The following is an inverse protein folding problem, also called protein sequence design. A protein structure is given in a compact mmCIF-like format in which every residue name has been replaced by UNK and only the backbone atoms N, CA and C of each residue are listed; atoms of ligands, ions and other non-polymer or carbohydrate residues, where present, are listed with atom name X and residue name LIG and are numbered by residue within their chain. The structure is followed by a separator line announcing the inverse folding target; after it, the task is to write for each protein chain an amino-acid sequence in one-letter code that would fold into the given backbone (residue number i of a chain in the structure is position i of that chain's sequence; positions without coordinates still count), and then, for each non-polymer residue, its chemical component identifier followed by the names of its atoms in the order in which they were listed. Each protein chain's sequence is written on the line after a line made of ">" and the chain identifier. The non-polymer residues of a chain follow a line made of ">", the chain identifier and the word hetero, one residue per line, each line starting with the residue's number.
data_IF_745329970497
#
_entry.id   IF_745329970497
#
_cell.length_a   1.000
_cell.length_b   1.000
_cell.length_c   1.000
_cell.angle_alpha   90.00
_cell.angle_beta   90.00
_cell.angle_gamma   90.00
#
_symmetry.space_group_name_H-M   'P 1'
#
loop_
_entity.id
_entity.type
_entity.pdbx_description
1 polymer ?
#
# COMPACT_ATOMS: atom_id res chain seq x y z
N UNK A 1 2.56 -5.73 13.68
CA UNK A 1 1.70 -6.16 12.88
C UNK A 1 0.21 -5.72 13.43
N UNK A 2 -0.22 -4.32 12.91
CA UNK A 2 -1.49 -4.38 13.00
C UNK A 2 -2.46 -5.43 12.53
N UNK A 3 -3.62 -5.51 13.61
CA UNK A 3 -4.71 -6.75 13.32
C UNK A 3 -5.47 -6.53 12.05
N UNK A 4 -6.17 -7.28 11.44
CA UNK A 4 -6.42 -7.12 10.22
C UNK A 4 -7.95 -6.75 10.61
N UNK A 5 -8.29 -7.12 12.02
CA UNK A 5 -9.62 -6.92 12.17
C UNK A 5 -9.54 -5.85 13.28
N UNK A 6 -8.81 -5.13 13.58
CA UNK A 6 -8.24 -3.93 14.08
C UNK A 6 -8.29 -2.85 13.23
N UNK A 7 -8.11 -2.88 12.20
CA UNK A 7 -7.79 -2.27 11.01
C UNK A 7 -9.64 -2.33 9.83
N UNK A 8 -10.24 -3.23 10.00
CA UNK A 8 -11.47 -3.31 9.55
C UNK A 8 -12.48 -2.46 10.42
N UNK A 9 -12.42 -2.73 12.00
CA UNK A 9 -13.09 -1.90 13.12
C UNK A 9 -13.02 -0.78 12.59
N UNK A 10 -11.70 -0.13 12.72
CA UNK A 10 -11.19 1.20 12.68
C UNK A 10 -11.94 2.40 11.18
N UNK A 11 -12.46 1.05 10.16
CA UNK A 11 -12.79 1.79 8.87
C UNK A 11 -14.51 1.69 9.07
N UNK A 12 -15.35 0.96 10.36
CA UNK A 12 -16.12 0.77 10.98
C UNK A 12 -17.07 -0.68 9.92
N UNK A 13 -16.23 -1.26 9.22
CA UNK A 13 -17.00 -2.98 8.95
C UNK A 13 -17.30 -3.25 10.17
N UNK A 14 -18.58 -3.88 10.24
CA UNK A 14 -19.31 -4.60 11.52
C UNK A 14 -18.64 -5.64 11.58
N UNK A 15 -18.49 -5.38 13.48
CA UNK A 15 -18.04 -6.71 13.98
C UNK A 15 -18.84 -7.94 13.49
N UNK A 16 -20.05 -8.26 13.37
CA UNK A 16 -20.32 -9.67 12.65
C UNK A 16 -19.90 -10.48 11.37
N UNK A 17 -19.28 -9.40 10.81
CA UNK A 17 -18.86 -9.59 9.61
C UNK A 17 -17.45 -9.83 9.32
N UNK A 18 -16.65 -9.60 10.86
CA UNK A 18 -15.25 -9.67 11.27
C UNK A 18 -15.26 -11.10 11.89
N UNK A 19 -16.19 -11.38 12.55
CA UNK A 19 -16.39 -12.58 13.40
C UNK A 19 -16.54 -13.88 12.07
N UNK A 20 -17.10 -13.12 11.25
CA UNK A 20 -17.90 -14.31 10.13
C UNK A 20 -16.26 -14.52 9.23
N UNK A 21 -15.04 -13.30 9.06
CA UNK A 21 -14.07 -13.57 8.51
C UNK A 21 -13.00 -14.23 9.09
N UNK A 22 -13.00 -14.41 10.40
CA UNK A 22 -12.51 -15.14 11.19
C UNK A 22 -12.51 -15.84 11.33
N UNK A 23 -14.15 -16.94 11.34
CA UNK A 23 -14.63 -18.14 11.35
C UNK A 23 -14.14 -18.93 10.25
N UNK A 24 -14.37 -18.45 9.27
CA UNK A 24 -13.98 -18.67 7.80
C UNK A 24 -12.36 -18.79 7.35
N UNK A 25 -11.47 -18.10 8.39
CA UNK A 25 -9.99 -18.18 8.43
C UNK A 25 -9.52 -17.60 7.33
N UNK A 26 -10.31 -16.68 7.01
CA UNK A 26 -9.62 -15.62 6.16
C UNK A 26 -8.77 -14.25 6.89
N UNK A 27 -7.48 -14.55 6.78
CA UNK A 27 -6.35 -13.72 7.24
C UNK A 27 -5.47 -12.77 6.02
N UNK A 28 -4.80 -12.15 6.48
CA UNK A 28 -4.23 -11.19 5.60
C UNK A 28 -3.59 -11.66 3.94
N UNK A 29 -3.33 -13.34 4.82
CA UNK A 29 -2.38 -13.91 3.19
C UNK A 29 -3.85 -14.09 2.52
N UNK A 30 -4.96 -14.70 2.84
CA UNK A 30 -5.95 -14.85 2.06
C UNK A 30 -6.51 -14.00 1.61
N UNK A 31 -6.80 -12.43 2.24
CA UNK A 31 -7.58 -11.71 1.44
C UNK A 31 -6.73 -10.91 0.26
N UNK A 32 -5.09 -11.30 0.33
CA UNK A 32 -4.15 -11.04 -0.91
C UNK A 32 -4.29 -12.11 -2.03
N UNK A 33 -5.14 -12.85 -1.80
CA UNK A 33 -5.07 -13.95 -2.91
C UNK A 33 -6.71 -13.95 -3.33
N UNK A 34 -7.72 -13.04 -2.65
CA UNK A 34 -8.76 -13.15 -3.42
C UNK A 34 -8.88 -12.42 -4.53
N UNK A 35 -10.12 -12.80 -4.97
CA UNK A 35 -10.56 -11.33 -6.10
C UNK A 35 -11.63 -10.53 -5.67
N UNK A 36 -11.57 -9.51 -6.63
CA UNK A 36 -12.71 -8.65 -5.71
C UNK A 36 -13.91 -8.98 -5.07
N UNK A 37 -14.97 -9.70 -6.09
CA UNK A 37 -16.35 -10.12 -5.87
C UNK A 37 -16.48 -11.24 -4.88
N UNK A 38 -15.34 -11.57 -4.33
CA UNK A 38 -15.50 -12.60 -2.98
C UNK A 38 -15.54 -11.42 -2.37
N UNK A 39 -14.27 -10.74 -2.03
CA UNK A 39 -13.86 -9.61 -0.95
C UNK A 39 -14.73 -9.15 -0.69
N UNK A 40 -16.21 -8.48 -2.28
CA UNK A 40 -16.84 -7.89 -1.98
C UNK A 40 -18.18 -8.18 -1.09
N UNK A 41 -18.28 -9.33 -0.99
CA UNK A 41 -19.14 -10.34 -0.43
C UNK A 41 -19.10 -9.82 1.41
N UNK A 42 -18.01 -9.30 2.15
CA UNK A 42 -17.62 -9.00 2.78
C UNK A 42 -17.41 -7.17 3.57
N UNK A 43 -16.85 -7.10 2.75
CA UNK A 43 -16.34 -5.70 2.23
C UNK A 43 -17.28 -4.47 1.11
N UNK A 44 -18.30 -4.36 1.15
CA UNK A 44 -18.98 -3.91 0.14
C UNK A 44 -19.02 -2.75 0.25
N UNK A 45 -18.07 -1.58 0.46
CA UNK A 45 -17.29 -0.78 0.08
C UNK A 45 -16.39 -0.64 -0.94
N UNK A 46 -16.09 -0.17 -2.33
CA UNK A 46 -15.19 -0.04 -2.50
C UNK A 46 -13.83 0.32 -2.15
N UNK A 47 -13.33 1.33 -2.01
CA UNK A 47 -12.68 2.19 -1.42
C UNK A 47 -11.61 1.15 -0.01
N UNK A 48 -12.84 0.86 0.89
CA UNK A 48 -11.86 -0.13 2.04
C UNK A 48 -11.49 -1.62 1.10
N UNK A 49 -12.20 -1.78 0.60
CA UNK A 49 -11.49 -3.22 -0.28
C UNK A 49 -10.11 -3.19 -0.44
N UNK A 50 -9.92 -2.07 -1.65
CA UNK A 50 -8.55 -1.46 -2.09
C UNK A 50 -7.58 -0.94 -0.78
N UNK A 51 -8.01 -0.54 0.29
CA UNK A 51 -7.63 -0.12 1.23
C UNK A 51 -7.28 -1.42 2.29
N UNK A 52 -7.79 -2.48 2.29
CA UNK A 52 -7.34 -3.76 2.88
C UNK A 52 -6.47 -4.37 2.24
N UNK A 53 -7.04 -4.33 0.67
CA UNK A 53 -5.84 -5.02 -0.15
C UNK A 53 -4.42 -3.94 0.14
N UNK A 54 -4.16 -2.92 -0.16
CA UNK A 54 -3.11 -2.05 0.14
C UNK A 54 -2.31 -2.75 1.51
N UNK A 55 -3.01 -2.89 2.41
CA UNK A 55 -2.78 -3.13 3.89
C UNK A 55 -2.24 -4.84 4.34
N UNK A 56 -2.99 -5.31 3.72
CA UNK A 56 -2.56 -7.16 3.67
C UNK A 56 -1.34 -6.85 2.30
N UNK A 57 -1.43 -6.54 1.43
CA UNK A 57 -0.50 -6.33 0.54
C UNK A 57 0.94 -5.93 0.70
N UNK A 58 0.98 -5.17 2.15
CA UNK A 58 2.44 -4.78 2.61
C UNK A 58 3.42 -5.84 2.70
N UNK A 59 3.63 -6.43 2.09
CA UNK A 59 4.89 -7.45 1.82
C UNK A 59 6.00 -6.77 1.17
N UNK A 60 6.76 -7.33 2.08
CA UNK A 60 8.25 -7.03 1.69
C UNK A 60 8.49 -8.26 0.51
N UNK A 61 7.44 -8.73 -0.18
CA UNK A 61 7.44 -9.79 -1.16
C UNK A 61 7.45 -8.74 -2.21
N UNK A 62 8.72 -9.18 -2.94
CA UNK A 62 8.69 -8.53 -4.79
C UNK A 62 8.28 -9.47 -5.54
N UNK A 63 7.03 -9.25 -5.94
CA UNK A 63 6.08 -10.15 -7.33
C UNK A 63 6.23 -9.99 -8.60
N UNK A 64 6.94 -8.71 -8.70
CA UNK A 64 7.10 -8.25 -9.87
C UNK A 64 8.37 -8.54 -10.72
N UNK A 65 8.99 -9.35 -11.33
CA UNK A 65 10.11 -8.94 -12.31
C UNK A 65 11.10 -7.68 -12.64
N UNK A 66 10.33 -6.72 -12.61
CA UNK A 66 10.75 -5.12 -12.91
C UNK A 66 9.61 -3.98 -12.29
N UNK A 67 10.58 -3.11 -11.78
CA UNK A 67 9.81 -2.06 -11.40
C UNK A 67 10.46 -0.75 -12.48
N UNK A 68 9.58 -0.04 -12.98
CA UNK A 68 9.54 1.08 -13.96
C UNK A 68 9.77 2.57 -12.91
N UNK A 69 10.97 3.09 -13.44
CA UNK A 69 11.44 4.55 -12.63
C UNK A 69 10.81 5.36 -13.66
N UNK A 70 10.09 6.30 -13.15
CA UNK A 70 9.60 7.56 -14.18
C UNK A 70 10.81 9.01 -13.44
N UNK A 71 11.18 9.90 -14.03
CA UNK A 71 11.75 10.74 -13.74
C UNK A 71 11.02 11.88 -13.65
N UNK A 72 10.76 13.15 -12.66
CA UNK A 72 9.41 13.38 -13.12
C UNK A 72 9.79 14.85 -12.28
N UNK A 73 9.39 16.55 -12.40
CA UNK A 73 9.35 17.83 -12.20
C UNK A 73 8.64 17.83 -11.47
N UNK A 74 9.28 17.66 -9.38
CA UNK A 74 8.56 17.88 -8.76
C UNK A 74 9.30 19.24 -8.21
N UNK A 75 8.17 20.06 -7.40
CA UNK A 75 8.97 21.02 -6.54
C UNK A 75 9.83 20.87 -5.70
N UNK A 76 10.46 21.66 -4.91
CA UNK A 76 10.81 21.40 -3.59
C UNK A 76 10.44 21.42 -2.27
N UNK A 77 9.07 21.22 -2.20
CA UNK A 77 7.91 20.87 -1.38
C UNK A 77 7.56 19.45 -1.51
N UNK A 78 7.33 19.12 -2.67
CA UNK A 78 6.61 18.11 -3.09
C UNK A 78 7.67 16.63 -3.53
N UNK A 79 9.03 17.34 -3.31
CA UNK A 79 10.41 16.32 -3.94
C UNK A 79 10.39 14.75 -2.78
N UNK A 80 9.67 13.85 -2.49
CA UNK A 80 9.58 12.95 -1.81
C UNK A 80 9.35 11.74 -2.97
N UNK A 81 9.86 10.47 -3.03
CA UNK A 81 9.70 9.53 -4.09
C UNK A 81 7.89 8.64 -3.96
N UNK A 82 7.40 8.53 -4.98
CA UNK A 82 6.39 8.56 -4.98
C UNK A 82 6.24 6.40 -5.32
N UNK A 83 5.41 5.95 -4.88
CA UNK A 83 5.68 4.42 -5.30
C UNK A 83 3.52 4.30 -5.90
N UNK A 84 3.65 3.61 -7.29
CA UNK A 84 2.09 3.32 -7.34
C UNK A 84 2.59 1.69 -7.70
N UNK A 85 1.93 1.22 -6.69
CA UNK A 85 2.17 -0.40 -6.49
C UNK A 85 1.25 -0.97 -7.28
N UNK A 86 0.22 -0.40 -7.57
CA UNK A 86 -0.71 -1.67 -8.70
C UNK A 86 0.15 -1.48 -9.96
N UNK A 87 0.77 -0.47 -10.60
CA UNK A 87 1.58 -0.68 -11.76
C UNK A 87 2.99 -0.80 -12.04
N UNK A 88 3.38 -1.30 -10.32
CA UNK A 88 4.82 -1.15 -10.51
C UNK A 88 5.89 -0.34 -10.87
N UNK A 89 5.48 1.20 -10.51
CA UNK A 89 5.76 2.71 -11.07
C UNK A 89 6.15 3.22 -9.62
N UNK A 90 7.72 3.20 -10.09
CA UNK A 90 8.47 4.70 -8.71
C UNK A 90 8.57 5.93 -9.44
N UNK A 91 7.94 7.30 -8.95
CA UNK A 91 8.32 8.39 -9.47
C UNK A 91 9.62 8.75 -8.80
N UNK A 92 10.22 9.59 -9.41
CA UNK A 92 11.44 10.19 -8.54
C UNK A 92 11.67 11.37 -9.16
N UNK A 93 12.31 12.54 -9.05
CA UNK A 93 12.42 14.18 -9.06
C UNK A 93 13.82 14.30 -10.04
N UNK A 94 13.36 14.63 -11.11
CA UNK A 94 14.79 14.19 -12.12
C UNK A 94 15.59 15.94 -11.44
N UNK A 95 15.59 16.79 -10.51
CA UNK A 95 16.44 17.59 -10.15
C UNK A 95 17.28 17.53 -9.48
N UNK A 96 17.66 15.86 -9.17
CA UNK A 96 18.34 15.20 -7.91
C UNK A 96 20.16 16.00 -9.17
N UNK A 97 20.82 16.70 -8.36
CA UNK A 97 22.36 16.89 -8.72
C UNK A 97 22.94 16.07 -8.66
N UNK A 98 23.23 15.25 -7.60
CA UNK A 98 24.45 14.29 -7.17
C UNK A 98 23.85 12.87 -6.39
N UNK A 99 24.20 12.07 -6.33
CA UNK A 99 23.82 11.02 -5.64
C UNK A 99 23.46 10.84 -4.27
N UNK A 100 24.55 11.83 -3.55
CA UNK A 100 24.01 11.47 -2.01
C UNK A 100 22.96 12.33 -1.85
N UNK A 101 22.46 12.89 -2.16
CA UNK A 101 21.47 13.93 -2.41
C UNK A 101 20.29 12.85 -2.27
N UNK A 102 20.14 12.17 -3.39
CA UNK A 102 18.99 11.21 -3.81
C UNK A 102 18.83 10.27 -2.50
N UNK A 103 20.01 9.85 -2.01
CA UNK A 103 20.70 8.73 -1.41
C UNK A 103 19.59 9.04 0.25
N UNK A 104 20.21 10.19 0.78
CA UNK A 104 20.00 11.50 2.01
C UNK A 104 18.28 10.84 1.77
N UNK A 105 17.92 11.61 0.64
CA UNK A 105 16.38 11.79 0.88
C UNK A 105 15.56 10.76 0.91
N UNK A 106 16.13 9.68 -0.08
CA UNK A 106 15.59 8.43 -0.21
C UNK A 106 15.94 7.41 0.98
N UNK A 107 16.33 7.28 2.19
CA UNK A 107 17.18 6.80 3.31
C UNK A 107 16.10 7.69 4.37
N UNK A 108 16.02 8.85 4.08
CA UNK A 108 14.89 9.61 5.12
C UNK A 108 13.74 9.11 4.97
N UNK A 109 13.25 8.70 4.05
CA UNK A 109 11.88 8.08 3.72
C UNK A 109 11.73 6.47 4.36
N UNK A 110 13.13 6.05 4.35
CA UNK A 110 12.32 4.77 4.34
C UNK A 110 12.83 4.39 6.23
N UNK A 111 13.45 5.09 6.52
CA UNK A 111 13.63 5.29 8.53
C UNK A 111 12.32 6.23 9.14
N UNK A 112 12.30 6.73 8.18
CA UNK A 112 10.81 8.03 8.62
C UNK A 112 9.63 6.35 8.78
N UNK A 113 9.71 4.96 8.39
CA UNK A 113 8.27 4.54 8.80
C UNK A 113 7.04 5.10 8.41
N UNK A 114 7.32 6.06 7.48
CA UNK A 114 5.84 6.98 7.28
C UNK A 114 5.89 6.60 5.68
N UNK A 115 5.37 5.71 5.27
CA UNK A 115 5.02 5.23 3.64
C UNK A 115 4.15 5.91 3.28
N UNK A 116 3.88 7.26 2.18
CA UNK A 116 3.04 7.78 1.17
C UNK A 116 2.88 6.86 0.09
N UNK A 117 1.92 6.53 0.71
CA UNK A 117 1.14 5.72 -0.82
C UNK A 117 -0.19 6.36 -1.62
N UNK A 118 0.35 6.63 -2.97
CA UNK A 118 -1.17 7.15 -3.47
C UNK A 118 -1.90 6.16 -3.99
N UNK A 119 -3.25 6.45 -3.74
CA UNK A 119 -4.17 5.59 -4.10
C UNK A 119 -4.77 6.24 -5.24
N UNK A 120 -4.30 6.07 -6.52
CA UNK A 120 -5.19 6.32 -8.04
C UNK A 120 -6.42 5.92 -8.32
#
# INVERSE_FOLDING_TARGET
>A
MEDVSEFLLARGVQEETILQMEEQKIDSDVIGLMDDATLQKYIPSYGDRIAIFNYCRRSDLIVTDSIYVGFEKMTEFTRTPIAHTCGNNLHIADSYENFPDLRSEFNAVLESNVWVMDIV
#
